data_IF_297262412375
#
_entry.id   IF_297262412375
#
_cell.length_a   1.000
_cell.length_b   1.000
_cell.length_c   1.000
_cell.angle_alpha   90.00
_cell.angle_beta   90.00
_cell.angle_gamma   90.00
#
_symmetry.space_group_name_H-M   'P 1'
#
loop_
_entity.id
_entity.type
_entity.pdbx_description
1 polymer ?
#
# COMPACT_ATOMS: atom_id res chain seq x y z
N UNK A 1 -3.94 20.47 15.88
CA UNK A 1 -3.14 19.06 14.71
C UNK A 1 -3.84 18.75 13.68
N UNK A 2 -2.81 18.77 12.25
CA UNK A 2 -3.54 17.96 10.89
C UNK A 2 -3.30 16.79 11.28
N UNK A 3 -4.38 15.78 11.07
CA UNK A 3 -4.60 14.30 10.89
C UNK A 3 -4.36 14.30 9.46
N UNK A 4 -2.88 13.98 9.47
CA UNK A 4 -1.99 13.25 7.73
C UNK A 4 -1.45 11.75 8.01
N UNK A 5 -2.24 10.88 7.68
CA UNK A 5 -1.05 9.80 7.09
C UNK A 5 -0.83 9.74 5.57
N UNK A 6 0.55 9.23 6.08
CA UNK A 6 1.24 8.59 4.96
C UNK A 6 1.86 7.61 5.08
N UNK A 7 1.64 6.90 3.48
CA UNK A 7 2.41 5.62 3.02
C UNK A 7 3.06 5.81 2.42
N UNK A 8 3.93 4.84 2.27
CA UNK A 8 5.22 4.35 0.86
C UNK A 8 5.23 2.87 0.73
N UNK A 9 4.78 2.15 0.02
CA UNK A 9 5.02 0.42 -0.05
C UNK A 9 6.63 0.92 -0.53
N UNK A 10 6.68 -0.15 0.06
CA UNK A 10 8.25 -0.69 -0.12
C UNK A 10 8.53 -1.89 -0.74
N UNK A 11 9.89 -2.01 -1.99
CA UNK A 11 10.26 -3.80 -2.07
C UNK A 11 11.68 -4.13 -1.31
N UNK A 12 10.96 -5.20 -0.53
CA UNK A 12 12.32 -5.50 0.41
C UNK A 12 12.99 -6.40 -0.43
N UNK A 13 14.39 -6.56 -0.31
CA UNK A 13 15.38 -7.45 -1.31
C UNK A 13 16.17 -7.97 -0.10
N UNK A 14 16.27 -8.97 0.21
CA UNK A 14 17.41 -9.84 0.77
C UNK A 14 17.89 -10.25 0.10
N UNK A 15 19.67 -10.42 0.44
CA UNK A 15 20.53 -10.62 -0.10
C UNK A 15 21.69 -11.47 0.91
N UNK A 16 22.45 -12.60 0.66
CA UNK A 16 23.03 -13.12 1.27
C UNK A 16 24.88 -12.37 1.01
N UNK A 17 25.22 -11.81 2.68
CA UNK A 17 26.78 -11.24 2.52
C UNK A 17 27.62 -12.22 1.71
N UNK A 18 28.92 -11.50 1.17
CA UNK A 18 29.67 -12.56 1.21
C UNK A 18 30.52 -12.59 1.87
N UNK A 19 30.96 -11.66 2.84
CA UNK A 19 32.01 -11.84 3.81
C UNK A 19 31.36 -12.21 5.29
N UNK A 20 30.28 -12.28 5.74
CA UNK A 20 29.64 -13.49 6.77
C UNK A 20 28.66 -14.00 6.48
N UNK A 21 28.41 -15.26 7.39
CA UNK A 21 27.05 -15.98 7.30
C UNK A 21 25.77 -15.48 8.05
N UNK A 22 25.49 -14.22 6.87
CA UNK A 22 24.40 -13.21 7.62
C UNK A 22 23.73 -12.95 5.98
N UNK A 23 23.14 -11.96 5.96
CA UNK A 23 21.80 -11.86 5.16
C UNK A 23 21.80 -9.93 5.47
N UNK A 24 22.11 -9.29 3.97
CA UNK A 24 21.25 -7.98 4.45
C UNK A 24 20.01 -7.73 3.82
N UNK A 25 19.06 -7.18 4.31
CA UNK A 25 17.79 -6.46 3.80
C UNK A 25 18.07 -5.33 3.12
N UNK A 26 17.19 -4.85 2.28
CA UNK A 26 17.54 -3.28 1.17
C UNK A 26 16.09 -3.30 1.41
N UNK A 27 15.53 -2.01 2.06
CA UNK A 27 14.32 -1.50 1.51
C UNK A 27 14.40 -0.30 0.58
N UNK A 28 13.54 -0.42 -0.66
CA UNK A 28 13.31 0.68 -1.36
C UNK A 28 11.61 1.17 -2.08
N UNK A 29 11.71 2.14 -2.06
CA UNK A 29 10.03 2.95 -2.62
C UNK A 29 9.86 2.14 -3.97
N UNK A 30 8.83 0.83 -3.53
CA UNK A 30 7.84 0.25 -4.55
C UNK A 30 7.57 1.11 -5.93
N UNK A 31 7.89 2.81 -5.40
CA UNK A 31 6.94 3.70 -6.88
C UNK A 31 7.85 4.75 -6.57
N UNK A 32 8.73 4.71 -7.10
CA UNK A 32 9.90 6.07 -6.77
C UNK A 32 9.35 7.47 -7.31
N UNK A 33 9.18 8.03 -5.89
CA UNK A 33 8.98 9.35 -6.40
C UNK A 33 7.36 9.82 -6.05
N UNK A 34 6.52 8.46 -4.98
CA UNK A 34 5.47 8.45 -5.09
C UNK A 34 5.25 8.60 -3.62
N UNK A 35 4.14 8.71 -2.96
CA UNK A 35 3.78 8.76 -1.90
C UNK A 35 2.16 8.53 -1.47
N UNK A 36 1.62 8.20 -0.91
CA UNK A 36 -0.24 8.17 -0.65
C UNK A 36 -0.21 8.79 0.69
N UNK A 37 -1.65 9.84 0.62
CA UNK A 37 -1.78 10.65 1.67
C UNK A 37 -3.05 10.40 1.71
N UNK A 38 -3.33 10.35 2.97
CA UNK A 38 -4.87 10.16 3.34
C UNK A 38 -5.21 11.32 4.59
N UNK A 39 -6.13 12.22 4.21
CA UNK A 39 -6.26 13.29 4.60
C UNK A 39 -7.86 14.08 4.15
N UNK A 40 -8.39 15.07 5.43
CA UNK A 40 -9.82 15.31 5.12
C UNK A 40 -9.75 16.54 3.82
N UNK A 41 -10.09 16.80 2.67
CA UNK A 41 -9.88 18.06 2.06
C UNK A 41 -10.26 19.67 2.56
N UNK A 42 -11.52 18.98 3.31
CA UNK A 42 -12.34 19.74 3.97
C UNK A 42 -11.34 21.02 5.20
N UNK A 43 -10.54 20.35 5.78
CA UNK A 43 -9.72 20.38 6.68
C UNK A 43 -8.61 20.51 6.29
N UNK A 44 -7.47 20.35 5.19
CA UNK A 44 -6.51 20.20 4.32
C UNK A 44 -6.57 20.58 2.87
N UNK A 45 -6.37 21.71 2.51
CA UNK A 45 -6.71 21.95 0.59
C UNK A 45 -5.15 21.24 0.38
N UNK A 46 -5.75 20.80 -0.86
CA UNK A 46 -4.90 20.44 -1.91
C UNK A 46 -3.37 20.87 -2.11
N UNK A 47 -3.77 22.41 -2.28
CA UNK A 47 -2.74 23.28 -2.38
C UNK A 47 -1.67 23.58 -1.19
N UNK A 48 -1.83 22.51 0.09
CA UNK A 48 -0.61 22.76 1.27
C UNK A 48 0.03 22.13 0.44
N UNK A 49 -0.42 21.22 0.05
CA UNK A 49 0.75 19.77 -0.92
C UNK A 49 1.54 19.77 -1.40
N UNK A 50 0.86 20.67 -2.38
CA UNK A 50 1.84 21.54 -3.89
C UNK A 50 3.01 22.28 -3.60
N UNK A 51 2.71 23.52 -2.23
CA UNK A 51 3.95 24.13 -1.75
C UNK A 51 4.90 23.55 -0.83
N UNK A 52 4.83 21.98 -0.55
CA UNK A 52 6.02 21.69 0.08
C UNK A 52 7.18 21.60 -1.00
N UNK A 53 7.94 22.06 -0.53
CA UNK A 53 9.14 22.02 -1.42
C UNK A 53 9.50 20.32 -2.09
N UNK A 54 9.67 19.91 -3.06
CA UNK A 54 10.31 18.58 -3.38
C UNK A 54 8.79 17.69 -3.85
N UNK A 55 7.26 18.10 -3.88
CA UNK A 55 6.23 18.03 -4.05
C UNK A 55 5.70 18.27 -5.19
N UNK A 56 5.49 17.66 -6.31
CA UNK A 56 5.70 17.85 -7.73
C UNK A 56 3.82 18.20 -8.12
N UNK A 57 3.24 17.12 -8.20
CA UNK A 57 1.58 17.53 -8.23
C UNK A 57 1.10 15.96 -8.13
N UNK A 58 -0.48 15.82 -7.81
CA UNK A 58 -1.66 14.65 -7.35
C UNK A 58 -1.46 13.84 -8.54
N UNK A 59 -1.21 12.73 -8.75
CA UNK A 59 -1.73 11.73 -9.88
C UNK A 59 -3.15 12.47 -10.36
N UNK A 60 -3.20 12.63 -11.86
CA UNK A 60 -4.85 12.94 -11.37
C UNK A 60 -5.10 12.04 -13.09
N UNK A 61 -5.98 11.41 -13.36
CA UNK A 61 -6.77 11.48 -14.62
C UNK A 61 -8.07 11.90 -14.67
N UNK A 62 -7.86 12.80 -16.54
CA UNK A 62 -8.99 13.65 -16.99
C UNK A 62 -8.72 14.71 -16.38
N UNK A 63 -8.05 15.49 -15.31
CA UNK A 63 -7.53 16.54 -15.08
C UNK A 63 -8.21 16.82 -13.20
N UNK A 64 -8.57 15.65 -12.62
CA UNK A 64 -8.84 15.70 -11.49
C UNK A 64 -7.81 14.79 -10.62
N UNK A 65 -7.04 15.06 -9.24
CA UNK A 65 -6.90 14.43 -8.58
C UNK A 65 -7.46 12.96 -8.20
N UNK A 66 -6.81 12.07 -8.52
CA UNK A 66 -7.38 10.77 -8.46
C UNK A 66 -7.27 10.00 -6.46
N UNK A 67 -8.45 9.55 -6.39
CA UNK A 67 -8.74 9.19 -4.69
C UNK A 67 -8.14 7.72 -5.43
N UNK A 68 -7.24 7.17 -4.37
CA UNK A 68 -6.53 5.84 -4.12
C UNK A 68 -7.93 4.77 -3.21
N UNK A 69 -8.46 3.61 -3.63
CA UNK A 69 -9.47 3.19 -2.62
C UNK A 69 -8.85 2.66 -1.16
N UNK A 70 -9.38 2.30 0.17
CA UNK A 70 -9.13 1.84 0.77
C UNK A 70 -8.36 0.36 0.61
N UNK A 71 -9.27 -0.26 -0.35
CA UNK A 71 -8.81 -1.59 -0.57
C UNK A 71 -7.65 -1.80 -1.59
N UNK A 72 -7.43 -0.30 -2.53
CA UNK A 72 -5.97 -1.16 -3.45
C UNK A 72 -4.97 -0.69 -2.04
N UNK A 73 -5.28 0.50 -1.17
CA UNK A 73 -4.29 0.91 -0.16
C UNK A 73 -3.93 -0.82 0.72
N UNK A 74 -4.94 -1.14 1.17
CA UNK A 74 -5.01 -2.14 1.92
C UNK A 74 -4.47 -3.21 1.13
N UNK A 75 -4.33 -3.35 -0.30
CA UNK A 75 -3.87 -4.54 -0.48
C UNK A 75 -2.26 -4.45 -0.76
N UNK A 76 -2.06 -3.28 -0.74
CA UNK A 76 -0.45 -2.86 -0.80
C UNK A 76 -0.01 -3.42 0.43
N UNK A 77 -0.72 -2.88 1.39
CA UNK A 77 -0.41 -3.02 2.88
C UNK A 77 -0.01 -4.71 3.10
N UNK A 78 -0.59 -5.47 2.63
CA UNK A 78 -0.98 -6.69 2.72
C UNK A 78 -0.12 -7.30 1.88
N UNK A 79 0.37 -6.88 0.75
CA UNK A 79 1.49 -7.51 -0.07
C UNK A 79 2.89 -7.42 0.68
N UNK A 80 2.91 -5.77 0.74
CA UNK A 80 4.11 -5.66 1.44
C UNK A 80 4.69 -6.53 2.70
N UNK A 81 3.79 -7.00 3.59
CA UNK A 81 3.86 -7.30 4.96
C UNK A 81 3.66 -8.51 4.43
N UNK A 82 3.59 -9.68 3.46
CA UNK A 82 4.19 -10.76 3.29
C UNK A 82 5.14 -11.23 2.59
N UNK A 83 5.90 -10.15 1.79
CA UNK A 83 6.92 -10.26 1.40
C UNK A 83 8.01 -10.22 2.06
N UNK A 84 7.81 -9.81 3.75
CA UNK A 84 8.84 -10.06 4.56
C UNK A 84 8.26 -10.94 5.63
N UNK A 85 7.10 -11.24 5.71
CA UNK A 85 6.69 -12.71 6.71
C UNK A 85 5.94 -13.76 6.06
N UNK A 86 6.26 -14.07 5.02
CA UNK A 86 5.32 -14.94 4.00
C UNK A 86 4.67 -16.34 5.28
N UNK A 87 4.81 -16.28 6.16
CA UNK A 87 4.09 -17.38 6.96
C UNK A 87 3.04 -17.12 7.43
N UNK A 88 2.73 -15.80 7.17
CA UNK A 88 1.32 -15.00 7.42
C UNK A 88 0.49 -14.92 6.21
N UNK A 89 0.95 -15.25 5.37
CA UNK A 89 -0.16 -15.80 3.92
C UNK A 89 -1.97 -16.12 4.70
N UNK A 90 -1.67 -16.48 5.23
CA UNK A 90 -3.38 -17.29 5.71
C UNK A 90 -4.41 -16.31 6.30
N UNK A 91 -4.22 -14.87 5.87
CA UNK A 91 -4.71 -13.94 6.42
C UNK A 91 -5.33 -12.60 6.11
N UNK A 92 -4.22 -12.42 5.07
CA UNK A 92 -3.93 -10.44 4.53
C UNK A 92 -4.97 -11.02 3.31
N UNK A 93 -5.38 -11.63 2.51
CA UNK A 93 -5.77 -11.41 0.91
C UNK A 93 -7.73 -11.69 1.20
N UNK A 94 -8.30 -12.71 2.64
CA UNK A 94 -9.65 -13.68 2.50
C UNK A 94 -10.95 -12.44 1.84
N UNK A 95 -10.76 -10.95 2.30
CA UNK A 95 -11.51 -10.25 1.65
C UNK A 95 -11.32 -9.37 0.37
N UNK A 96 -10.06 -9.40 -0.19
CA UNK A 96 -9.96 -8.86 -1.25
C UNK A 96 -10.02 -9.23 -2.44
N UNK A 97 -10.44 -8.83 -3.77
CA UNK A 97 -10.94 -9.56 -4.93
C UNK A 97 -9.45 -10.06 -5.25
N UNK A 98 -9.70 -11.67 -5.94
CA UNK A 98 -8.20 -12.15 -6.50
C UNK A 98 -8.10 -11.88 -7.41
N UNK A 99 -8.59 -10.82 -8.71
CA UNK A 99 -8.02 -10.44 -9.59
C UNK A 99 -7.05 -8.93 -8.98
N UNK A 100 -7.19 -8.36 -7.81
CA UNK A 100 -6.76 -6.80 -7.29
C UNK A 100 -5.11 -7.79 -6.63
N UNK A 101 -5.76 -8.70 -6.06
CA UNK A 101 -4.61 -9.95 -5.89
C UNK A 101 -3.58 -9.78 -6.61
N UNK A 102 -3.91 -10.45 -7.46
CA UNK A 102 -3.12 -10.74 -8.85
C UNK A 102 -2.24 -9.95 -9.65
N UNK A 103 -3.11 -8.39 -10.07
CA UNK A 103 -2.34 -7.39 -10.41
C UNK A 103 -1.43 -6.50 -9.20
N UNK A 104 -1.59 -6.96 -7.90
CA UNK A 104 -0.47 -6.49 -7.26
C UNK A 104 0.18 -7.34 -6.75
N UNK A 105 0.35 -8.51 -6.78
CA UNK A 105 1.25 -9.49 -6.46
C UNK A 105 2.40 -9.31 -8.11
N UNK A 106 1.61 -9.27 -9.33
CA UNK A 106 2.53 -8.76 -10.50
C UNK A 106 3.28 -7.24 -10.15
N UNK A 107 2.92 -6.67 -9.63
CA UNK A 107 3.65 -5.42 -9.66
C UNK A 107 4.91 -5.31 -8.65
N UNK A 108 4.38 -6.12 -7.77
CA UNK A 108 5.48 -6.57 -6.60
C UNK A 108 6.81 -7.11 -7.27
N UNK A 109 6.55 -8.27 -8.10
CA UNK A 109 7.33 -9.38 -8.53
C UNK A 109 8.05 -8.37 -10.13
N UNK A 110 7.57 -7.10 -10.50
CA UNK A 110 7.98 -6.02 -11.76
C UNK A 110 9.38 -5.91 -11.15
N UNK A 111 10.62 -5.77 -12.17
CA UNK A 111 11.53 -5.73 -11.22
C UNK A 111 11.71 -4.16 -12.22
N UNK A 112 11.31 -3.67 -13.15
CA UNK A 112 11.35 -2.06 -13.76
C UNK A 112 10.68 -1.62 -13.04
N UNK A 113 11.44 -0.37 -12.47
CA UNK A 113 10.05 0.52 -11.76
C UNK A 113 9.64 1.24 -12.04
N UNK A 114 9.35 1.64 -13.79
CA UNK A 114 8.36 2.57 -14.64
C UNK A 114 8.02 1.48 -14.81
N UNK A 115 7.50 0.02 -15.25
CA UNK A 115 6.76 -0.81 -15.51
C UNK A 115 5.89 -1.17 -14.27
N UNK A 116 6.29 -1.11 -13.21
CA UNK A 116 5.79 -1.19 -12.19
C UNK A 116 4.61 0.21 -11.80
N UNK A 117 5.14 1.22 -12.17
CA UNK A 117 4.56 2.43 -12.09
C UNK A 117 3.42 2.45 -12.87
N UNK A 118 3.46 2.14 -14.33
CA UNK A 118 2.67 1.85 -15.20
C UNK A 118 1.50 1.04 -15.24
N UNK A 119 1.68 -0.04 -14.58
CA UNK A 119 1.08 -1.15 -14.15
C UNK A 119 0.33 -0.86 -12.92
N UNK A 120 0.46 0.11 -12.06
CA UNK A 120 -0.14 0.80 -10.97
C UNK A 120 -1.09 1.71 -11.65
N UNK A 121 -0.56 2.75 -12.17
CA UNK A 121 -1.35 3.77 -12.79
C UNK A 121 -2.74 2.99 -13.57
N UNK A 122 -2.82 1.75 -14.03
CA UNK A 122 -3.74 1.50 -14.66
C UNK A 122 -4.65 0.39 -14.16
N UNK A 123 -4.08 0.40 -13.06
CA UNK A 123 -4.69 -0.67 -11.53
C UNK A 123 -5.57 0.49 -10.99
N UNK A 124 -5.16 2.32 -11.04
CA UNK A 124 -5.97 2.97 -10.30
C UNK A 124 -6.90 3.39 -11.44
N UNK A 125 -6.77 3.63 -12.60
CA UNK A 125 -7.78 3.98 -13.92
C UNK A 125 -9.16 3.04 -13.87
N UNK A 126 -8.49 2.02 -13.02
CA UNK A 126 -9.62 0.80 -13.05
C UNK A 126 -10.33 0.59 -11.43
N UNK A 127 -9.73 1.41 -10.66
CA UNK A 127 -10.23 1.75 -9.18
C UNK A 127 -11.43 1.84 -9.18
N UNK A 128 -12.35 2.47 -9.71
CA UNK A 128 -13.80 2.39 -9.88
C UNK A 128 -14.49 0.86 -9.67
N UNK A 129 -14.24 0.06 -10.65
CA UNK A 129 -14.76 -1.37 -11.06
C UNK A 129 -14.37 -1.84 -9.66
N UNK A 130 -13.17 -1.62 -9.32
CA UNK A 130 -12.91 -2.97 -8.56
C UNK A 130 -13.73 -2.67 -6.85
N UNK A 131 -14.39 -1.32 -7.07
CA UNK A 131 -15.50 -0.38 -5.44
C UNK A 131 -16.44 -1.24 -6.59
N UNK A 132 -16.97 -1.19 -7.36
CA UNK A 132 -18.10 -1.84 -7.64
C UNK A 132 -18.28 -3.25 -7.45
N UNK A 133 -17.21 -3.90 -7.52
CA UNK A 133 -16.83 -5.20 -7.28
C UNK A 133 -16.94 -6.01 -5.90
N UNK A 134 -16.62 -5.18 -5.18
CA UNK A 134 -16.63 -5.25 -3.54
C UNK A 134 -17.82 -4.59 -3.03
N UNK A 135 -19.16 -3.97 -3.69
CA UNK A 135 -20.24 -3.73 -2.90
C UNK A 135 -21.19 -4.75 -3.44
N UNK A 136 -21.21 -5.39 -4.17
CA UNK A 136 -22.11 -6.26 -4.97
C UNK A 136 -21.88 -8.01 -4.03
N UNK A 137 -20.31 -8.28 -3.21
CA UNK A 137 -20.10 -9.28 -2.92
C UNK A 137 -19.79 -9.49 -1.54
N UNK A 138 -20.52 -8.95 -0.47
CA UNK A 138 -19.90 -9.74 0.69
C UNK A 138 -20.07 -8.72 1.85
N UNK A 139 -20.51 -9.42 2.81
CA UNK A 139 -21.13 -8.79 4.86
C UNK A 139 -19.84 -8.57 4.87
N UNK A 140 -19.37 -6.85 5.23
CA UNK A 140 -17.99 -6.57 5.76
C UNK A 140 -18.30 -7.09 7.27
N UNK A 141 -17.15 -7.68 8.18
CA UNK A 141 -16.89 -7.69 9.02
C UNK A 141 -15.54 -7.78 9.64
N UNK A 142 -15.23 -6.79 9.62
CA UNK A 142 -13.91 -6.19 10.21
C UNK A 142 -13.82 -6.35 11.72
N UNK A 143 -13.55 -7.47 12.42
CA UNK A 143 -13.09 -7.64 13.85
C UNK A 143 -11.22 -7.87 13.52
N UNK A 144 -10.44 -7.12 13.54
CA UNK A 144 -9.09 -7.54 13.87
C UNK A 144 -9.17 -7.50 15.89
N UNK A 145 -8.85 -8.98 16.20
CA UNK A 145 -8.67 -9.14 17.54
C UNK A 145 -7.48 -8.18 17.74
N UNK A 146 -7.96 -7.40 18.68
CA UNK A 146 -6.79 -6.54 19.50
C UNK A 146 -6.16 -7.36 20.46
N UNK A 147 -5.23 -8.36 20.11
CA UNK A 147 -3.98 -8.95 20.73
C UNK A 147 -3.15 -8.05 21.21
N UNK A 148 -3.67 -7.32 22.66
CA UNK A 148 -2.68 -6.64 22.97
C UNK A 148 -1.83 -7.46 24.41
N UNK A 149 -0.54 -7.91 23.69
CA UNK A 149 -0.12 -8.98 25.08
C UNK A 149 0.24 -8.09 25.95
N UNK A 150 -0.85 -8.82 27.31
CA UNK A 150 -1.30 -8.42 28.08
C UNK A 150 0.34 -8.43 29.01
N UNK A 151 0.75 -7.35 29.75
CA UNK A 151 2.24 -7.57 30.73
C UNK A 151 1.75 -7.71 31.86
N UNK A 152 2.29 -8.97 31.95
CA UNK A 152 1.81 -9.48 34.05
C UNK A 152 2.67 -8.65 34.45
N UNK A 153 2.37 -7.92 35.85
CA UNK A 153 3.26 -7.51 36.76
C UNK A 153 3.52 -8.83 37.09
N UNK A 154 5.13 -8.57 37.98
CA UNK A 154 5.97 -9.92 38.44
C UNK A 154 5.22 -9.96 39.72
N UNK A 155 5.32 -11.42 40.17
CA UNK A 155 5.38 -11.44 41.51
C UNK A 155 6.73 -11.52 42.29
#
# INVERSE_FOLDING_TARGET
>A
MLNIESFVPTEVKISRRRDCNGCRTTEKPLFPGYIFLRFDPEEIHTTTFTEIPGARHFVSFGGQPETVSDTIIAALKCSAHLLIYPEDNAVGFKNLPPELIEKISLIFSTKNALERQISFFKLLESDNDIELMTRNGGRIYSQVPSNQPQIRPSV
#
